data_IF_302866831566
#
_entry.id   IF_302866831566
#
_cell.length_a   1.000
_cell.length_b   1.000
_cell.length_c   1.000
_cell.angle_alpha   90.00
_cell.angle_beta   90.00
_cell.angle_gamma   90.00
#
_symmetry.space_group_name_H-M   'P 1'
#
loop_
_entity.id
_entity.type
_entity.pdbx_description
1 polymer ?
#
# COMPACT_ATOMS: atom_id res chain seq x y z
N UNK A 1 2.36 -20.04 11.03
CA UNK A 1 1.48 -18.60 11.49
C UNK A 1 0.59 -18.11 11.74
N UNK A 2 -0.40 -18.14 12.62
CA UNK A 2 -1.48 -17.70 12.58
C UNK A 2 -1.54 -16.26 13.21
N UNK A 3 -1.84 -15.25 12.42
CA UNK A 3 -1.71 -13.89 13.01
C UNK A 3 -3.43 -13.54 13.11
N UNK A 4 -3.61 -13.89 13.62
CA UNK A 4 -4.99 -12.97 14.19
C UNK A 4 -4.86 -11.40 14.54
N UNK A 5 -5.06 -10.72 13.95
CA UNK A 5 -5.29 -9.09 13.50
C UNK A 5 -6.51 -8.98 13.83
N UNK A 6 -7.26 -8.76 15.16
CA UNK A 6 -8.17 -7.86 15.34
C UNK A 6 -8.94 -6.79 14.48
N UNK A 7 -10.11 -7.07 14.02
CA UNK A 7 -10.80 -6.29 12.78
C UNK A 7 -10.62 -4.74 13.94
N UNK A 8 -10.03 -3.45 13.31
CA UNK A 8 -9.82 -2.06 13.60
C UNK A 8 -10.95 -1.67 12.98
N UNK A 9 -11.98 -1.46 13.80
CA UNK A 9 -12.88 -0.52 13.17
C UNK A 9 -13.42 0.94 12.21
N UNK A 10 -13.32 1.24 11.05
CA UNK A 10 -13.64 1.97 10.16
C UNK A 10 -14.89 2.68 10.97
N UNK A 11 -14.80 3.78 11.41
CA UNK A 11 -15.83 4.43 12.16
C UNK A 11 -16.92 5.27 11.02
N UNK A 12 -17.88 4.61 11.02
CA UNK A 12 -19.02 5.49 10.41
C UNK A 12 -19.64 5.97 11.48
N UNK A 13 -20.40 7.38 11.38
CA UNK A 13 -21.11 7.45 12.81
C UNK A 13 -22.23 6.74 12.94
N UNK A 14 -22.80 6.58 14.16
CA UNK A 14 -24.14 5.74 14.32
C UNK A 14 -24.45 4.24 14.37
N UNK A 15 -23.44 3.69 14.70
CA UNK A 15 -23.49 1.80 14.52
C UNK A 15 -23.10 1.06 15.74
N UNK A 16 -24.26 0.69 16.97
CA UNK A 16 -24.37 0.07 18.21
C UNK A 16 -23.62 -1.34 17.43
N UNK A 17 -22.91 -1.89 16.78
CA UNK A 17 -22.26 -3.00 16.17
C UNK A 17 -21.29 -3.76 16.62
N UNK A 18 -20.74 -3.79 17.99
CA UNK A 18 -19.51 -4.36 17.97
C UNK A 18 -19.54 -5.46 19.25
N UNK A 19 -20.54 -6.14 19.61
CA UNK A 19 -20.59 -7.20 20.52
C UNK A 19 -20.55 -8.41 19.83
N UNK A 20 -21.30 -8.84 18.40
CA UNK A 20 -21.45 -10.12 18.23
C UNK A 20 -19.91 -10.55 16.87
N UNK A 21 -19.31 -9.74 16.55
CA UNK A 21 -18.32 -9.95 15.62
C UNK A 21 -17.42 -10.72 16.48
N UNK A 22 -17.22 -10.31 17.90
CA UNK A 22 -15.94 -11.38 18.20
C UNK A 22 -16.39 -12.42 18.65
N UNK A 23 -17.41 -12.72 19.09
CA UNK A 23 -17.99 -13.79 19.66
C UNK A 23 -17.88 -14.79 18.61
N UNK A 24 -18.99 -14.50 17.75
CA UNK A 24 -18.60 -15.44 16.41
C UNK A 24 -16.54 -15.85 15.81
N UNK A 25 -15.76 -15.25 15.86
CA UNK A 25 -14.67 -15.04 15.61
C UNK A 25 -13.57 -16.40 16.77
N UNK A 26 -14.21 -15.75 17.67
CA UNK A 26 -13.58 -16.80 19.00
C UNK A 26 -14.25 -18.44 18.68
N UNK A 27 -15.91 -18.62 18.45
CA UNK A 27 -16.51 -20.18 17.99
C UNK A 27 -15.47 -20.60 16.91
N UNK A 28 -15.44 -19.87 15.92
CA UNK A 28 -14.90 -20.48 14.86
C UNK A 28 -13.50 -21.14 14.85
N UNK A 29 -13.03 -20.14 15.88
CA UNK A 29 -11.28 -20.64 15.80
C UNK A 29 -11.82 -21.75 16.92
N UNK A 30 -12.22 -21.95 18.09
CA UNK A 30 -12.64 -23.29 18.90
C UNK A 30 -13.03 -24.64 18.02
N UNK A 31 -14.00 -24.40 17.11
CA UNK A 31 -14.82 -25.41 16.37
C UNK A 31 -12.97 -25.90 15.30
N UNK A 32 -12.59 -24.80 14.89
CA UNK A 32 -11.02 -25.07 14.17
C UNK A 32 -9.90 -26.27 14.93
N UNK A 33 -9.86 -25.57 15.51
CA UNK A 33 -8.71 -26.74 16.79
C UNK A 33 -9.45 -27.60 17.68
N UNK A 34 -11.14 -27.97 17.62
CA UNK A 34 -11.14 -29.14 18.09
C UNK A 34 -11.09 -30.14 17.81
N UNK A 35 -10.64 -30.27 16.41
CA UNK A 35 -10.71 -31.07 15.38
C UNK A 35 -8.75 -31.89 15.20
N UNK A 36 -8.28 -30.99 16.17
CA UNK A 36 -6.76 -30.71 15.81
C UNK A 36 -5.89 -31.32 17.24
N UNK A 37 -6.40 -30.62 18.35
CA UNK A 37 -5.46 -31.05 19.67
C UNK A 37 -6.95 -31.47 20.72
N UNK A 38 -6.06 -32.32 21.72
CA UNK A 38 -6.13 -33.16 23.06
C UNK A 38 -7.91 -31.87 24.08
N UNK A 39 -8.45 -32.31 24.40
CA UNK A 39 -9.68 -31.10 25.25
C UNK A 39 -8.84 -30.78 26.07
N UNK A 40 -7.44 -31.08 26.95
CA UNK A 40 -7.06 -30.71 28.10
C UNK A 40 -6.34 -29.08 27.25
N UNK A 41 -5.73 -29.51 25.85
CA UNK A 41 -4.91 -28.24 25.22
C UNK A 41 -6.29 -27.24 24.90
N UNK A 42 -7.64 -27.53 24.05
CA UNK A 42 -8.44 -27.76 23.66
C UNK A 42 -9.36 -26.29 25.10
N UNK A 43 -9.70 -27.07 26.15
CA UNK A 43 -9.78 -25.96 27.23
C UNK A 43 -8.68 -24.44 28.08
N UNK A 44 -7.66 -24.91 27.89
CA UNK A 44 -6.38 -23.93 27.56
C UNK A 44 -6.53 -22.36 26.50
N UNK A 45 -6.70 -23.23 25.62
CA UNK A 45 -6.95 -22.15 24.46
C UNK A 45 -8.67 -21.42 24.76
N UNK A 46 -9.96 -22.04 24.89
CA UNK A 46 -10.77 -22.04 25.42
C UNK A 46 -10.67 -20.55 26.53
N UNK A 47 -9.72 -20.75 27.74
CA UNK A 47 -9.68 -19.71 28.64
C UNK A 47 -8.67 -18.60 28.04
N UNK A 48 -7.60 -18.95 27.46
CA UNK A 48 -7.08 -17.86 26.70
C UNK A 48 -7.71 -16.53 25.93
N UNK A 49 -8.82 -17.25 24.99
CA UNK A 49 -9.84 -16.92 23.67
C UNK A 49 -10.69 -15.63 24.89
N UNK A 50 -11.30 -16.61 25.78
CA UNK A 50 -12.25 -15.43 27.05
C UNK A 50 -11.09 -14.45 27.90
N UNK A 51 -9.62 -14.72 28.39
CA UNK A 51 -8.82 -13.38 28.70
C UNK A 51 -9.09 -12.32 27.40
N UNK A 52 -8.75 -12.52 26.47
CA UNK A 52 -8.60 -11.56 25.29
C UNK A 52 -9.86 -11.04 25.23
N UNK A 53 -10.63 -11.61 25.01
CA UNK A 53 -12.56 -10.91 24.69
C UNK A 53 -12.15 -10.43 26.28
N UNK A 54 -12.15 -10.47 27.27
CA UNK A 54 -11.99 -9.43 28.47
C UNK A 54 -11.36 -8.03 28.43
N UNK A 55 -10.10 -8.47 27.44
CA UNK A 55 -9.13 -7.28 27.60
C UNK A 55 -9.79 -6.03 26.55
N UNK A 56 -9.81 -6.91 25.36
CA UNK A 56 -10.44 -6.14 24.50
C UNK A 56 -11.60 -5.38 24.90
N UNK A 57 -12.66 -5.73 25.55
CA UNK A 57 -13.94 -5.00 25.61
C UNK A 57 -13.35 -4.16 27.08
N UNK A 58 -12.15 -4.56 28.29
CA UNK A 58 -12.23 -3.91 28.55
C UNK A 58 -11.59 -2.39 28.12
N UNK A 59 -10.70 -2.66 27.33
CA UNK A 59 -10.01 -1.42 26.27
C UNK A 59 -10.62 -0.47 25.67
N UNK A 60 -11.93 -1.24 25.14
CA UNK A 60 -12.99 -0.60 24.55
C UNK A 60 -13.46 0.06 25.41
N UNK A 61 -13.93 -0.63 26.41
CA UNK A 61 -14.55 0.95 27.74
C UNK A 61 -13.68 1.51 28.36
N UNK A 62 -12.44 1.41 28.35
CA UNK A 62 -11.27 3.00 28.53
C UNK A 62 -11.37 3.70 27.67
N UNK A 63 -11.18 3.32 26.18
CA UNK A 63 -11.32 4.42 24.99
C UNK A 63 -12.71 4.65 24.82
N UNK A 64 -14.02 4.57 25.43
CA UNK A 64 -15.08 5.37 25.39
C UNK A 64 -15.06 6.07 26.56
N UNK A 65 -14.46 5.80 27.73
CA UNK A 65 -13.92 6.69 29.19
C UNK A 65 -13.55 7.66 28.91
N UNK A 66 -12.16 7.65 28.01
CA UNK A 66 -11.47 8.59 27.91
C UNK A 66 -11.68 10.06 26.36
N UNK A 67 -12.92 9.35 25.72
CA UNK A 67 -13.24 10.18 24.93
C UNK A 67 -14.44 10.99 25.49
N UNK A 68 -14.90 10.54 26.66
CA UNK A 68 -15.90 11.31 27.77
C UNK A 68 -15.39 12.28 28.59
N UNK A 69 -14.19 11.82 29.22
CA UNK A 69 -13.46 11.97 30.35
C UNK A 69 -12.15 11.94 30.25
N UNK A 70 -11.04 13.27 30.10
CA UNK A 70 -10.09 12.78 30.00
C UNK A 70 -9.14 12.77 30.94
N UNK A 71 -9.51 10.98 31.68
CA UNK A 71 -9.22 10.75 33.01
C UNK A 71 -8.02 10.03 32.30
N UNK A 72 -7.85 9.79 31.41
CA UNK A 72 -6.12 9.26 30.75
C UNK A 72 -5.27 10.36 31.42
N UNK A 73 -5.08 11.62 31.34
CA UNK A 73 -4.29 12.24 32.39
C UNK A 73 -4.16 12.22 33.75
N UNK A 74 -5.06 11.97 33.95
CA UNK A 74 -4.95 12.00 35.52
C UNK A 74 -4.12 10.05 36.31
N UNK A 75 -4.69 9.27 35.19
CA UNK A 75 -4.77 7.97 35.50
C UNK A 75 -3.18 7.47 35.17
N UNK A 76 -2.46 8.59 34.05
CA UNK A 76 -1.06 8.46 33.48
C UNK A 76 -0.23 9.38 34.58
N UNK A 77 -0.61 10.64 34.78
CA UNK A 77 0.06 10.87 36.59
C UNK A 77 0.75 10.16 37.76
N UNK A 78 -0.77 9.59 38.08
CA UNK A 78 -0.34 7.84 38.60
C UNK A 78 0.58 7.06 38.43
N UNK A 79 0.20 6.97 37.15
CA UNK A 79 1.26 5.71 36.56
C UNK A 79 2.57 5.86 36.49
N UNK A 80 2.88 7.09 36.28
CA UNK A 80 4.33 7.66 35.99
C UNK A 80 4.58 7.35 37.97
N UNK A 81 3.64 8.47 38.19
CA UNK A 81 4.38 7.94 39.86
C UNK A 81 4.54 6.67 40.38
N UNK A 82 3.69 5.78 40.02
CA UNK A 82 3.82 4.28 40.54
C UNK A 82 5.28 3.81 39.52
N UNK A 83 5.53 4.05 38.54
CA UNK A 83 6.80 3.70 37.51
C UNK A 83 7.84 4.38 38.15
N UNK A 84 7.91 5.05 38.46
CA UNK A 84 9.26 5.98 39.00
C UNK A 84 9.48 5.51 40.47
N UNK A 85 8.36 4.82 40.85
CA UNK A 85 9.01 4.60 42.38
C UNK A 85 9.10 2.83 41.93
N UNK A 86 9.04 1.92 40.52
CA UNK A 86 10.04 0.97 40.19
C UNK A 86 9.24 -0.42 39.49
N UNK A 87 9.70 0.30 38.28
CA UNK A 87 9.46 -1.16 37.18
C UNK A 87 11.29 -1.11 36.47
N UNK A 88 12.08 -1.98 36.69
CA UNK A 88 13.05 -1.79 36.02
C UNK A 88 13.38 -1.49 34.86
N UNK A 89 14.09 -1.06 34.12
CA UNK A 89 14.40 -1.00 32.52
C UNK A 89 14.37 -2.42 31.65
N UNK A 90 13.93 -2.63 30.47
CA UNK A 90 13.63 -3.38 29.54
C UNK A 90 12.24 -4.68 30.07
N UNK A 91 11.67 -3.97 30.13
CA UNK A 91 10.50 -5.05 29.70
C UNK A 91 9.53 -4.46 29.16
N UNK A 92 8.69 -5.13 28.30
CA UNK A 92 7.67 -5.17 27.07
C UNK A 92 7.02 -3.83 27.06
N UNK A 93 6.16 -3.97 28.80
CA UNK A 93 5.23 -2.75 29.17
C UNK A 93 6.22 -1.44 28.88
N UNK A 94 7.35 -1.16 29.43
CA UNK A 94 8.15 -0.12 29.41
C UNK A 94 8.31 0.76 28.14
N UNK A 95 8.54 -1.06 26.91
CA UNK A 95 8.23 -0.32 25.54
C UNK A 95 7.00 0.19 24.90
N UNK A 96 6.23 -0.72 25.53
CA UNK A 96 4.56 -0.02 25.00
C UNK A 96 4.39 0.82 25.40
N UNK A 97 4.69 1.47 26.77
CA UNK A 97 4.28 2.70 26.94
C UNK A 97 5.45 3.82 26.17
N UNK A 98 6.74 3.32 25.88
CA UNK A 98 7.43 4.26 25.38
C UNK A 98 7.06 4.39 24.17
N UNK A 99 6.33 3.89 23.40
CA UNK A 99 5.65 3.63 22.11
C UNK A 99 4.77 4.58 21.73
N UNK A 100 3.95 4.20 22.92
CA UNK A 100 2.74 4.82 22.98
C UNK A 100 2.76 6.64 23.24
N UNK A 101 3.59 6.78 24.00
CA UNK A 101 3.34 7.92 24.95
C UNK A 101 4.70 8.96 24.68
N UNK A 102 5.98 7.95 24.81
CA UNK A 102 7.12 9.23 24.59
C UNK A 102 8.02 8.87 23.76
N UNK A 103 7.49 8.73 21.90
CA UNK A 103 8.64 8.50 21.45
C UNK A 103 9.43 9.17 21.20
N UNK A 104 10.28 8.66 21.22
CA UNK A 104 12.07 9.25 20.83
C UNK A 104 12.38 9.72 19.56
N UNK A 105 13.00 10.75 18.84
CA UNK A 105 13.23 10.51 17.23
C UNK A 105 13.85 9.56 16.97
N UNK A 106 14.68 8.90 17.44
CA UNK A 106 15.38 7.48 16.77
C UNK A 106 14.65 6.60 17.29
N UNK A 107 13.63 6.83 17.67
CA UNK A 107 12.57 5.10 18.00
C UNK A 107 11.43 4.86 16.60
N UNK A 108 11.90 5.82 15.76
CA UNK A 108 10.63 5.98 14.19
C UNK A 108 11.41 5.20 13.46
N UNK A 109 12.68 4.68 13.35
CA UNK A 109 13.41 3.46 12.68
C UNK A 109 13.31 2.18 13.06
N UNK A 110 12.78 2.25 14.79
CA UNK A 110 12.88 0.71 14.99
C UNK A 110 11.50 0.13 15.09
N UNK A 111 10.67 1.21 14.83
CA UNK A 111 9.09 0.23 15.15
C UNK A 111 8.90 -0.58 14.48
N UNK A 112 8.92 -1.41 13.27
CA UNK A 112 9.00 -2.63 13.49
C UNK A 112 9.51 -3.64 13.86
N UNK A 113 10.91 -3.69 14.20
CA UNK A 113 11.49 -4.58 15.13
C UNK A 113 10.54 -4.99 16.35
N UNK A 114 10.46 -3.32 16.91
CA UNK A 114 9.62 -2.95 18.10
C UNK A 114 8.34 -3.86 18.25
N UNK A 115 7.53 -3.15 17.42
CA UNK A 115 5.94 -3.69 17.19
C UNK A 115 6.39 -5.32 17.25
N UNK A 116 7.43 -6.00 16.03
CA UNK A 116 7.13 -7.40 16.30
C UNK A 116 7.69 -7.93 17.21
N UNK A 117 8.50 -7.37 17.91
CA UNK A 117 8.29 -7.68 19.51
C UNK A 117 7.81 -8.38 20.77
N UNK A 118 7.26 -7.39 20.58
CA UNK A 118 5.91 -7.32 20.94
C UNK A 118 4.68 -7.72 20.78
N UNK A 119 4.32 -8.03 19.93
CA UNK A 119 3.84 -8.68 18.93
C UNK A 119 4.11 -10.46 19.43
N UNK A 120 5.36 -10.79 18.86
CA UNK A 120 6.20 -12.23 18.86
C UNK A 120 5.42 -12.79 20.23
N UNK A 121 6.06 -11.66 21.57
CA UNK A 121 5.83 -11.98 22.80
C UNK A 121 4.40 -12.52 23.15
N UNK A 122 3.55 -11.39 22.77
CA UNK A 122 1.90 -12.24 23.46
C UNK A 122 1.64 -13.72 22.39
N UNK A 123 2.36 -13.26 21.09
CA UNK A 123 1.84 -14.43 19.72
C UNK A 123 2.31 -15.99 20.58
N UNK A 124 3.59 -16.11 20.88
CA UNK A 124 4.25 -17.10 22.11
C UNK A 124 3.48 -17.46 23.17
N UNK A 125 2.87 -16.98 23.62
CA UNK A 125 1.95 -17.10 24.91
C UNK A 125 0.34 -17.28 24.80
N UNK A 126 -0.20 -16.91 23.92
CA UNK A 126 -1.10 -17.00 23.22
C UNK A 126 -1.83 -17.92 22.76
N UNK A 127 -0.88 -18.68 21.40
CA UNK A 127 -0.79 -19.44 20.94
C UNK A 127 0.75 -20.51 21.17
N UNK A 128 0.42 -21.52 21.69
CA UNK A 128 1.88 -22.14 21.76
C UNK A 128 2.08 -22.93 19.82
N UNK A 129 2.87 -21.87 19.63
CA UNK A 129 3.48 -22.14 18.36
C UNK A 129 3.68 -24.12 17.58
N UNK A 130 2.78 -24.89 17.54
CA UNK A 130 3.46 -25.52 16.55
C UNK A 130 4.37 -25.43 15.63
N UNK A 131 5.70 -26.01 16.08
CA UNK A 131 6.80 -25.85 14.93
C UNK A 131 6.79 -26.93 14.24
N UNK A 132 6.76 -26.88 12.73
CA UNK A 132 6.47 -27.42 11.89
C UNK A 132 7.66 -27.23 11.16
N UNK A 133 8.70 -28.86 11.45
CA UNK A 133 9.99 -29.43 10.63
C UNK A 133 9.95 -29.25 9.17
N UNK A 134 9.72 -27.86 8.72
CA UNK A 134 10.11 -27.61 7.32
C UNK A 134 11.39 -27.62 6.55
N UNK A 135 11.46 -28.51 5.59
CA UNK A 135 12.95 -28.22 5.12
C UNK A 135 13.40 -26.58 4.86
N UNK A 136 14.90 -26.68 5.26
CA UNK A 136 15.61 -24.98 4.35
C UNK A 136 15.40 -24.81 3.65
N UNK A 137 15.78 -25.39 2.67
CA UNK A 137 15.76 -25.38 1.37
C UNK A 137 14.10 -25.07 0.98
N UNK A 138 13.23 -25.35 1.52
CA UNK A 138 11.58 -24.67 0.96
C UNK A 138 11.25 -23.80 1.43
N UNK A 139 12.38 -23.49 3.01
CA UNK A 139 11.78 -21.81 3.28
C UNK A 139 12.73 -20.73 2.84
N UNK A 140 13.46 -21.26 1.90
CA UNK A 140 14.91 -20.43 1.08
C UNK A 140 13.72 -20.04 -0.25
N UNK A 141 13.68 -21.17 -0.73
CA UNK A 141 12.38 -21.08 -1.75
C UNK A 141 10.94 -20.20 -1.59
N UNK A 142 10.65 -20.23 -0.41
CA UNK A 142 9.37 -19.58 0.13
C UNK A 142 9.98 -18.20 -0.15
N UNK A 143 11.38 -17.90 0.21
CA UNK A 143 11.57 -16.31 0.75
C UNK A 143 11.76 -15.72 -0.66
N UNK A 144 12.33 -16.90 -1.72
CA UNK A 144 12.84 -16.06 -2.92
C UNK A 144 11.09 -15.59 -3.65
N UNK A 145 10.44 -16.69 -3.68
CA UNK A 145 9.24 -16.10 -4.49
C UNK A 145 8.38 -14.47 -3.86
N UNK A 146 8.43 -14.50 -2.39
CA UNK A 146 8.49 -13.11 -1.60
C UNK A 146 9.52 -12.33 -2.52
N UNK A 147 10.41 -12.43 -2.55
CA UNK A 147 11.48 -11.43 -3.02
C UNK A 147 11.17 -11.10 -4.57
N UNK A 148 10.55 -12.47 -5.40
CA UNK A 148 10.71 -12.07 -6.95
C UNK A 148 9.35 -11.36 -7.01
N UNK A 149 8.31 -11.21 -5.75
CA UNK A 149 7.06 -10.32 -6.18
C UNK A 149 7.33 -8.82 -5.84
N UNK A 150 7.93 -8.92 -4.22
CA UNK A 150 7.96 -7.60 -3.46
C UNK A 150 9.15 -6.69 -3.92
N UNK A 151 10.13 -7.40 -4.20
CA UNK A 151 11.74 -6.72 -4.35
C UNK A 151 12.02 -5.97 -5.30
N UNK A 152 10.93 -4.69 -5.56
CA UNK A 152 10.98 -3.71 -6.88
C UNK A 152 12.44 -2.98 -7.27
N UNK A 153 13.39 -3.12 -6.16
CA UNK A 153 14.32 -2.33 -6.44
C UNK A 153 15.58 -3.48 -6.80
N UNK A 154 15.29 -4.77 -6.91
CA UNK A 154 16.65 -5.74 -7.46
C UNK A 154 15.87 -5.73 -9.05
N UNK A 155 17.46 -6.38 -9.62
CA UNK A 155 16.92 -6.08 -11.29
C UNK A 155 17.64 -7.79 -11.27
N UNK A 156 18.03 -8.43 -10.40
CA UNK A 156 18.58 -9.89 -10.76
C UNK A 156 17.60 -10.92 -11.68
N UNK A 157 17.73 -10.84 -12.53
CA UNK A 157 17.13 -12.02 -13.47
C UNK A 157 16.97 -13.41 -13.42
N UNK A 158 16.25 -13.96 -13.39
CA UNK A 158 15.70 -15.65 -12.93
C UNK A 158 15.34 -15.90 -14.31
N UNK A 159 16.21 -16.99 -14.07
CA UNK A 159 16.08 -18.26 -15.02
C UNK A 159 14.76 -19.25 -15.05
N UNK A 160 14.41 -19.75 -16.14
CA UNK A 160 13.51 -20.67 -16.05
C UNK A 160 14.08 -21.72 -15.09
N UNK A 161 15.20 -21.97 -15.21
CA UNK A 161 15.66 -23.76 -14.37
C UNK A 161 15.73 -22.76 -13.44
N UNK A 162 15.76 -21.73 -12.55
CA UNK A 162 15.43 -21.12 -10.92
C UNK A 162 14.29 -21.26 -10.45
N UNK A 163 13.65 -20.53 -11.68
CA UNK A 163 11.96 -20.82 -11.47
C UNK A 163 11.87 -22.21 -10.95
N UNK A 164 11.85 -23.72 -11.93
CA UNK A 164 12.01 -24.48 -11.62
C UNK A 164 12.72 -25.73 -10.76
N UNK A 165 13.76 -25.08 -9.89
CA UNK A 165 13.95 -25.43 -8.98
C UNK A 165 13.56 -25.17 -7.80
N UNK A 166 12.96 -24.12 -7.57
CA UNK A 166 11.85 -23.38 -7.11
C UNK A 166 10.71 -24.54 -6.32
N UNK A 167 9.98 -24.66 -7.75
CA UNK A 167 8.76 -25.56 -7.76
C UNK A 167 9.38 -26.95 -7.17
N UNK A 168 10.54 -27.76 -7.93
CA UNK A 168 10.73 -28.77 -7.16
C UNK A 168 11.21 -28.65 -5.80
N UNK A 169 11.79 -28.18 -4.87
CA UNK A 169 12.33 -27.54 -3.84
C UNK A 169 11.07 -27.42 -2.86
N UNK A 170 9.96 -27.09 -3.59
CA UNK A 170 8.39 -26.65 -2.82
C UNK A 170 7.99 -28.30 -2.42
N UNK A 171 8.18 -28.66 -4.10
CA UNK A 171 7.02 -30.32 -3.91
C UNK A 171 7.49 -31.25 -3.46
N UNK A 172 8.99 -31.02 -3.02
CA UNK A 172 9.87 -32.16 -2.25
C UNK A 172 9.20 -31.99 -0.43
N UNK A 173 8.40 -31.17 -0.28
CA UNK A 173 8.47 -31.13 1.18
C UNK A 173 7.05 -31.98 1.49
N UNK A 174 7.37 -32.66 2.70
CA UNK A 174 6.30 -33.23 3.20
C UNK A 174 5.03 -32.90 3.70
N UNK A 175 5.26 -31.54 4.22
CA UNK A 175 3.69 -30.78 4.74
C UNK A 175 2.71 -30.29 3.75
N UNK A 176 2.62 -30.81 2.52
CA UNK A 176 1.71 -30.45 0.91
C UNK A 176 1.02 -29.45 1.51
N UNK A 177 -0.35 -29.98 2.36
CA UNK A 177 -1.04 -28.79 3.03
C UNK A 177 -0.67 -27.29 3.15
N UNK A 178 0.35 -27.10 3.53
CA UNK A 178 0.92 -25.40 3.83
C UNK A 178 1.85 -24.73 3.03
N UNK A 179 2.33 -25.94 2.18
CA UNK A 179 3.18 -25.78 1.32
C UNK A 179 2.28 -25.32 -0.70
N UNK A 180 0.72 -26.25 -0.35
CA UNK A 180 0.38 -25.47 -1.24
C UNK A 180 0.11 -24.13 -1.98
N UNK A 181 -0.22 -23.20 -1.25
CA UNK A 181 -0.44 -21.83 -1.28
C UNK A 181 0.78 -21.10 -1.57
N UNK A 182 1.65 -21.63 -1.76
CA UNK A 182 2.99 -21.42 -2.18
C UNK A 182 3.02 -21.87 -3.88
N UNK A 183 3.12 -23.07 -4.07
CA UNK A 183 3.28 -23.88 -5.40
C UNK A 183 1.75 -23.14 -6.07
N UNK A 184 0.62 -23.01 -5.46
CA UNK A 184 -0.50 -21.70 -6.40
C UNK A 184 0.57 -20.52 -6.92
N UNK A 185 0.95 -20.11 -5.69
CA UNK A 185 1.78 -18.37 -6.26
C UNK A 185 3.00 -18.74 -6.89
N UNK A 186 3.61 -19.73 -7.09
CA UNK A 186 4.84 -19.95 -8.03
C UNK A 186 4.17 -20.75 -9.39
N UNK A 187 3.51 -20.89 -9.82
CA UNK A 187 2.62 -21.96 -11.55
C UNK A 187 1.98 -20.25 -11.75
N UNK A 188 1.92 -19.42 -11.11
CA UNK A 188 0.96 -17.61 -11.15
C UNK A 188 2.03 -17.56 -11.57
N UNK A 189 3.13 -17.24 -10.83
CA UNK A 189 4.43 -16.53 -11.99
C UNK A 189 5.47 -17.25 -12.75
N UNK A 190 5.10 -18.43 -13.19
CA UNK A 190 5.51 -19.16 -13.85
C UNK A 190 4.15 -19.01 -15.42
N UNK A 191 3.31 -18.95 -15.51
CA UNK A 191 2.29 -18.43 -16.37
C UNK A 191 2.95 -17.47 -17.02
N UNK A 192 3.08 -16.24 -15.85
CA UNK A 192 3.52 -15.00 -16.39
C UNK A 192 4.64 -15.31 -17.13
N UNK A 193 5.87 -16.13 -16.72
CA UNK A 193 7.41 -15.66 -17.27
C UNK A 193 7.13 -15.86 -19.23
N UNK A 194 6.27 -17.51 -18.87
CA UNK A 194 5.60 -17.60 -20.01
C UNK A 194 5.09 -17.15 -21.54
N UNK A 195 4.53 -15.38 -20.68
CA UNK A 195 3.27 -14.87 -21.08
C UNK A 195 2.13 -15.61 -21.97
N UNK A 196 1.55 -15.89 -20.28
CA UNK A 196 0.59 -16.52 -20.63
C UNK A 196 -0.59 -16.07 -19.38
N UNK A 197 -0.42 -14.33 -19.71
CA UNK A 197 -1.04 -13.13 -18.86
C UNK A 197 -2.23 -13.66 -18.23
N UNK A 198 -3.30 -13.99 -19.08
CA UNK A 198 -4.31 -14.11 -19.53
C UNK A 198 -5.35 -15.46 -18.09
N UNK A 199 -4.66 -16.74 -18.23
CA UNK A 199 -4.77 -17.58 -17.85
C UNK A 199 -4.25 -17.21 -16.13
N UNK A 200 -3.06 -16.89 -15.94
CA UNK A 200 -2.52 -15.88 -14.93
C UNK A 200 -3.84 -15.42 -14.01
N UNK A 201 -4.36 -14.73 -15.03
CA UNK A 201 -5.27 -13.72 -14.51
C UNK A 201 -6.54 -14.33 -13.91
N UNK A 202 -6.74 -15.25 -14.98
CA UNK A 202 -8.42 -16.39 -14.57
C UNK A 202 -7.86 -16.73 -13.25
N UNK A 203 -6.20 -17.39 -12.68
CA UNK A 203 -6.29 -18.51 -11.60
C UNK A 203 -6.06 -17.50 -10.68
N UNK A 204 -5.76 -16.10 -10.92
CA UNK A 204 -5.12 -15.39 -9.52
C UNK A 204 -7.03 -15.33 -8.88
N UNK A 205 -7.83 -14.66 -9.56
CA UNK A 205 -9.38 -14.21 -9.52
C UNK A 205 -10.40 -15.53 -8.51
N UNK A 206 -9.83 -16.69 -8.81
CA UNK A 206 -10.14 -17.62 -8.23
C UNK A 206 -9.58 -18.16 -6.72
N UNK A 207 -8.45 -17.82 -6.30
CA UNK A 207 -7.78 -17.97 -4.97
C UNK A 207 -9.01 -17.07 -4.26
N UNK A 208 -9.34 -18.14 -3.05
CA UNK A 208 -9.96 -17.50 -1.82
C UNK A 208 -8.68 -17.35 -1.12
N UNK A 209 -8.99 -15.85 -0.84
CA UNK A 209 -7.68 -15.11 0.53
C UNK A 209 -7.85 -15.38 2.14
N UNK A 210 -9.49 -16.02 2.52
CA UNK A 210 -9.95 -16.18 3.32
C UNK A 210 -9.24 -17.73 3.66
N UNK A 211 -8.70 -19.07 2.55
CA UNK A 211 -8.05 -19.85 3.15
C UNK A 211 -6.32 -20.20 2.57
N UNK A 212 -5.86 -19.02 2.43
CA UNK A 212 -4.59 -18.25 2.59
C UNK A 212 -4.20 -18.57 4.01
N UNK A 213 -2.31 -18.88 4.09
CA UNK A 213 -2.09 -18.65 5.71
C UNK A 213 -1.80 -17.61 5.82
N UNK A 214 -1.91 -16.99 7.20
CA UNK A 214 -1.25 -15.77 7.51
C UNK A 214 0.06 -15.59 7.13
N UNK A 215 0.19 -14.13 6.28
CA UNK A 215 1.50 -14.07 5.72
C UNK A 215 1.60 -13.06 4.62
N UNK A 216 2.42 -13.43 3.90
CA UNK A 216 2.53 -12.34 2.77
C UNK A 216 1.66 -12.80 1.44
N UNK A 217 1.14 -13.83 1.25
CA UNK A 217 0.69 -14.31 0.15
C UNK A 217 -0.53 -13.87 -0.41
N UNK A 218 -1.51 -13.36 0.47
CA UNK A 218 -2.87 -12.90 0.22
C UNK A 218 -2.55 -11.53 -0.22
N UNK A 219 -1.58 -10.46 -0.26
CA UNK A 219 -0.77 -9.46 -0.23
C UNK A 219 -0.41 -9.97 -1.76
N UNK A 220 0.25 -11.10 -2.07
CA UNK A 220 1.25 -11.42 -3.17
C UNK A 220 0.02 -11.78 -4.14
N UNK A 221 -0.54 -12.32 -3.95
CA UNK A 221 -1.62 -12.52 -5.05
C UNK A 221 -2.44 -11.30 -5.53
N UNK A 222 -2.76 -10.33 -4.81
CA UNK A 222 -3.89 -8.99 -5.09
C UNK A 222 -2.74 -7.89 -5.31
N UNK A 223 -1.52 -7.88 -5.23
CA UNK A 223 -0.48 -6.98 -6.11
C UNK A 223 -0.85 -7.64 -7.36
N UNK A 224 -0.79 -8.94 -7.62
CA UNK A 224 -0.60 -9.67 -9.21
C UNK A 224 -2.14 -9.52 -9.89
N UNK A 225 -3.10 -9.77 -8.89
CA UNK A 225 -4.82 -9.38 -9.47
C UNK A 225 -4.97 -7.70 -9.64
N UNK A 226 -4.26 -7.27 -8.62
CA UNK A 226 -4.80 -5.55 -9.58
C UNK A 226 -3.50 -4.42 -10.64
N UNK A 227 -2.37 -5.54 -10.80
CA UNK A 227 -1.91 -5.02 -12.22
C UNK A 227 -2.55 -5.87 -13.09
N UNK A 228 -2.85 -7.50 -12.78
CA UNK A 228 -3.31 -7.94 -14.51
C UNK A 228 -5.10 -7.35 -14.84
N UNK A 229 -5.43 -7.13 -13.75
CA UNK A 229 -7.26 -6.14 -13.88
C UNK A 229 -6.90 -4.92 -14.62
N UNK A 230 -5.78 -4.25 -14.27
CA UNK A 230 -5.43 -3.16 -14.71
C UNK A 230 -4.82 -3.21 -16.39
N UNK A 231 -4.26 -4.10 -16.53
CA UNK A 231 -3.65 -4.08 -18.00
C UNK A 231 -5.16 -4.98 -18.53
N UNK A 232 -5.93 -5.55 -18.37
CA UNK A 232 -7.00 -6.71 -19.12
C UNK A 232 -8.28 -5.86 -19.49
N UNK A 233 -8.83 -4.86 -17.90
CA UNK A 233 -9.97 -4.48 -17.73
C UNK A 233 -9.99 -3.17 -17.61
N UNK A 234 -8.90 -2.23 -18.07
CA UNK A 234 -8.79 -0.78 -17.39
C UNK A 234 -10.09 -0.13 -17.34
N UNK A 235 -10.41 0.18 -18.85
CA UNK A 235 -11.54 0.81 -19.56
C UNK A 235 -12.46 0.19 -18.30
N UNK A 236 -12.98 -0.37 -17.62
CA UNK A 236 -14.31 -1.11 -16.83
C UNK A 236 -13.63 -0.66 -15.21
N UNK A 237 -12.68 -0.54 -15.01
CA UNK A 237 -11.81 0.44 -13.90
C UNK A 237 -12.92 1.67 -12.96
N UNK A 238 -13.45 1.14 -11.82
CA UNK A 238 -14.19 1.81 -11.61
C UNK A 238 -13.68 2.50 -10.32
N UNK A 239 -13.89 4.33 -9.74
CA UNK A 239 -13.35 4.67 -8.42
C UNK A 239 -13.86 3.55 -7.16
N UNK A 240 -12.81 3.12 -6.18
CA UNK A 240 -12.77 2.46 -5.40
C UNK A 240 -12.58 0.93 -5.26
N UNK A 241 -12.84 0.44 -6.62
CA UNK A 241 -12.78 -1.10 -7.08
C UNK A 241 -11.91 -2.08 -6.47
N UNK A 242 -10.63 -1.45 -5.98
CA UNK A 242 -9.46 -1.78 -5.39
C UNK A 242 -9.56 -1.90 -4.02
N UNK A 243 -10.15 -1.10 -3.18
CA UNK A 243 -10.30 -0.56 -1.75
C UNK A 243 -10.16 -1.88 -0.66
N UNK A 244 -10.93 -2.68 -1.12
CA UNK A 244 -10.93 -4.03 -0.11
C UNK A 244 -9.39 -4.48 0.15
N UNK A 245 -8.82 -5.03 -1.88
CA UNK A 245 -7.93 -5.40 -2.15
C UNK A 245 -6.45 -4.29 -0.99
N UNK A 246 -6.92 -3.04 -1.38
CA UNK A 246 -5.58 -2.07 -0.75
C UNK A 246 -5.91 -2.28 0.45
N UNK A 247 -7.00 -2.49 1.45
CA UNK A 247 -6.65 -3.02 2.68
C UNK A 247 -6.31 -4.32 3.29
N UNK A 248 -6.34 -5.34 2.38
CA UNK A 248 -5.99 -6.46 2.93
C UNK A 248 -4.58 -6.38 2.69
N UNK A 249 -3.98 -5.58 1.42
CA UNK A 249 -2.34 -5.41 1.15
C UNK A 249 -2.20 -5.02 2.13
N UNK A 250 -2.44 -4.02 2.57
CA UNK A 250 -1.77 -2.95 4.33
C UNK A 250 -1.92 -4.15 5.23
N UNK A 251 -2.89 -4.96 5.30
CA UNK A 251 -3.24 -5.88 6.53
C UNK A 251 -1.51 -6.61 6.10
N UNK A 252 -1.36 -7.26 5.54
CA UNK A 252 -0.69 -8.40 5.13
C UNK A 252 1.09 -8.51 4.25
N UNK A 253 0.77 -6.81 3.75
CA UNK A 253 2.27 -6.50 3.15
C UNK A 253 3.32 -6.90 4.57
N UNK A 254 4.24 -7.78 4.52
CA UNK A 254 5.26 -7.14 5.78
C UNK A 254 6.44 -6.68 5.39
N UNK A 255 7.55 -6.64 5.82
CA UNK A 255 8.35 -5.08 5.58
C UNK A 255 8.96 -4.97 4.66
N UNK A 256 8.94 -4.92 3.30
CA UNK A 256 8.69 -4.27 2.28
C UNK A 256 7.79 -2.90 2.00
N UNK A 257 8.11 -1.85 2.71
CA UNK A 257 7.48 -0.36 2.75
C UNK A 257 8.66 0.60 1.73
N UNK A 258 8.32 0.91 0.78
CA UNK A 258 9.17 1.81 0.19
C UNK A 258 9.09 3.00 0.81
N UNK A 259 10.19 3.74 1.36
CA UNK A 259 10.10 5.13 2.12
C UNK A 259 10.01 6.13 1.19
N UNK A 260 9.04 6.92 0.86
CA UNK A 260 8.73 8.03 0.02
C UNK A 260 9.63 9.34 0.64
N UNK A 261 10.59 9.67 0.38
CA UNK A 261 11.12 10.66 1.08
C UNK A 261 10.26 11.80 0.81
N UNK A 262 9.80 12.61 2.07
CA UNK A 262 9.16 14.12 1.86
C UNK A 262 9.51 14.48 1.59
N UNK A 263 9.20 15.63 -0.02
CA UNK A 263 9.86 15.89 -0.83
C UNK A 263 9.96 17.71 -0.43
N UNK A 264 10.98 18.03 -0.14
CA UNK A 264 10.99 19.36 0.87
C UNK A 264 9.81 20.63 0.26
N UNK A 265 9.02 20.55 -0.64
CA UNK A 265 8.33 21.09 -1.50
C UNK A 265 6.36 20.67 -0.55
N UNK A 266 7.08 19.55 0.47
CA UNK A 266 5.62 19.77 1.73
C UNK A 266 5.91 19.44 2.57
N UNK A 267 7.49 20.05 3.16
CA UNK A 267 7.38 20.73 4.44
C UNK A 267 7.78 22.72 4.51
N UNK A 268 6.79 23.05 5.29
CA UNK A 268 6.70 24.66 5.19
C UNK A 268 7.29 24.74 6.93
N UNK A 269 8.85 25.41 6.76
CA UNK A 269 9.16 25.75 8.10
C UNK A 269 8.40 27.18 8.42
N UNK A 270 7.91 27.11 9.66
CA UNK A 270 7.74 28.61 10.30
C UNK A 270 9.00 29.06 10.49
N UNK A 271 8.84 30.71 10.80
CA UNK A 271 10.45 31.07 11.63
C UNK A 271 11.03 31.21 12.62
N UNK A 272 9.93 29.83 13.41
CA UNK A 272 9.76 29.51 14.52
C UNK A 272 10.89 28.04 14.79
N UNK A 273 10.97 27.46 13.54
CA UNK A 273 11.86 25.94 13.21
C UNK A 273 10.34 24.70 13.28
N UNK A 274 9.42 25.40 13.48
CA UNK A 274 8.53 24.17 13.51
C UNK A 274 7.58 23.61 12.03
N UNK A 275 7.99 22.34 11.94
CA UNK A 275 7.56 21.92 10.50
C UNK A 275 5.92 22.08 10.69
N UNK A 276 5.21 22.33 9.83
CA UNK A 276 4.05 22.44 9.48
C UNK A 276 3.86 21.33 8.55
N UNK A 277 2.51 20.57 8.23
CA UNK A 277 2.03 19.47 7.26
C UNK A 277 1.42 20.25 5.82
N UNK A 278 2.43 20.25 5.15
CA UNK A 278 2.13 21.27 4.02
C UNK A 278 0.39 21.41 3.61
N UNK A 279 -0.03 22.20 2.96
CA UNK A 279 -1.87 22.43 2.30
C UNK A 279 -1.11 21.28 1.19
N UNK A 280 -0.37 21.47 1.03
CA UNK A 280 0.31 20.73 -0.58
C UNK A 280 0.12 19.12 -0.52
N UNK A 281 0.45 18.53 0.84
CA UNK A 281 0.31 17.37 1.06
C UNK A 281 -0.88 17.23 1.03
N UNK A 282 -1.84 17.94 1.52
CA UNK A 282 -3.48 17.34 1.68
C UNK A 282 -4.02 17.04 0.11
N UNK A 283 -3.64 17.54 -0.90
CA UNK A 283 -4.17 17.80 -2.03
C UNK A 283 -3.16 16.90 -3.26
N UNK A 284 -2.20 16.35 -2.54
CA UNK A 284 -1.25 15.22 -3.36
C UNK A 284 -2.05 13.93 -3.55
N UNK A 285 -1.78 13.22 -4.85
CA UNK A 285 -2.13 11.75 -5.06
C UNK A 285 -1.11 11.12 -4.09
N UNK A 286 -0.16 11.40 -3.68
CA UNK A 286 0.56 10.44 -2.68
C UNK A 286 -0.23 10.46 -1.12
N UNK A 287 -1.35 11.00 -1.10
CA UNK A 287 -1.89 11.12 0.52
C UNK A 287 -3.07 9.83 0.48
N UNK A 288 -3.86 9.40 -0.88
CA UNK A 288 -4.44 8.19 -0.74
C UNK A 288 -3.73 7.01 -0.65
N UNK A 289 -4.21 6.74 0.49
CA UNK A 289 -3.22 5.22 0.73
C UNK A 289 -3.60 4.05 -0.49
N UNK A 290 -4.80 4.08 -1.15
CA UNK A 290 -5.44 3.60 -2.15
C UNK A 290 -4.16 3.81 -3.35
N UNK A 291 -4.40 5.15 -4.03
CA UNK A 291 -3.57 5.80 -4.62
C UNK A 291 -1.92 4.83 -5.04
N UNK A 292 -1.59 4.89 -3.63
CA UNK A 292 0.07 4.76 -3.48
C UNK A 292 0.05 3.29 -3.52
N UNK A 293 -0.81 2.29 -2.88
CA UNK A 293 -0.97 0.69 -2.85
C UNK A 293 -1.11 0.24 -4.15
N UNK A 294 -1.71 1.24 -5.13
CA UNK A 294 -2.29 0.86 -6.44
C UNK A 294 -0.82 1.08 -7.44
N UNK A 295 -0.15 2.20 -7.14
CA UNK A 295 0.88 2.35 -7.73
C UNK A 295 1.87 1.94 -7.72
N UNK A 296 2.11 1.55 -6.12
CA UNK A 296 3.42 0.11 -5.48
C UNK A 296 3.12 -1.04 -6.75
N UNK A 297 1.74 -1.56 -6.74
CA UNK A 297 0.88 -2.68 -7.27
C UNK A 297 1.72 -2.77 -8.88
N UNK A 298 1.50 -1.37 -9.35
CA UNK A 298 2.01 -2.11 -10.66
C UNK A 298 3.19 -1.98 -10.87
N UNK A 299 4.20 -0.96 -10.11
CA UNK A 299 5.58 -1.14 -10.15
C UNK A 299 6.19 -2.68 -9.57
N UNK A 300 5.49 -3.02 -8.46
CA UNK A 300 6.26 -4.45 -8.48
C UNK A 300 5.85 -5.93 -9.12
N UNK A 301 4.76 -5.72 -10.13
CA UNK A 301 4.38 -6.38 -11.09
C UNK A 301 5.35 -6.40 -11.91
N UNK A 302 5.67 -4.82 -12.57
CA UNK A 302 6.14 -4.80 -13.68
C UNK A 302 7.72 -4.94 -13.81
N UNK A 303 8.10 -4.75 -11.83
CA UNK A 303 9.64 -5.62 -12.18
C UNK A 303 9.63 -6.77 -12.08
N UNK A 304 8.71 -7.29 -11.65
CA UNK A 304 8.69 -8.64 -11.46
C UNK A 304 9.09 -9.10 -12.91
N UNK A 305 7.66 -9.00 -13.58
CA UNK A 305 7.75 -9.82 -15.00
C UNK A 305 8.84 -9.22 -15.69
N UNK A 306 10.10 -8.40 -15.55
CA UNK A 306 10.95 -7.73 -15.93
C UNK A 306 12.11 -8.70 -15.56
N UNK A 307 12.26 -9.15 -14.68
CA UNK A 307 12.86 -10.47 -13.80
C UNK A 307 12.31 -11.56 -14.15
N UNK A 308 11.36 -12.28 -14.51
CA UNK A 308 10.87 -13.27 -14.59
C UNK A 308 10.88 -13.84 -16.55
N UNK A 309 10.75 -13.11 -17.10
CA UNK A 309 10.01 -12.88 -18.93
C UNK A 309 11.41 -13.60 -19.33
N UNK A 310 10.61 -14.56 -20.51
CA UNK A 310 11.85 -15.07 -21.30
C UNK A 310 12.25 -14.07 -21.94
N UNK A 311 11.48 -12.61 -22.43
CA UNK A 311 12.07 -11.34 -23.40
C UNK A 311 13.60 -11.32 -22.86
N UNK A 312 13.98 -11.44 -21.70
CA UNK A 312 15.41 -10.87 -20.85
C UNK A 312 16.26 -11.41 -21.92
N UNK A 313 16.04 -12.50 -22.51
CA UNK A 313 17.35 -13.34 -23.54
C UNK A 313 16.90 -12.37 -25.29
N UNK A 314 16.30 -11.28 -25.06
CA UNK A 314 15.94 -10.89 -26.86
C UNK A 314 16.45 -9.30 -25.88
N UNK A 315 15.72 -8.75 -25.22
CA UNK A 315 15.56 -7.04 -24.75
C UNK A 315 16.07 -6.88 -23.53
N UNK A 316 16.67 -6.72 -23.20
CA UNK A 316 17.03 -5.97 -21.36
C UNK A 316 15.80 -4.56 -20.83
N UNK A 317 15.69 -3.95 -22.05
CA UNK A 317 15.11 -2.38 -21.84
C UNK A 317 13.99 -2.21 -22.58
N UNK A 318 13.38 -3.30 -22.81
CA UNK A 318 11.99 -3.64 -23.44
C UNK A 318 10.88 -3.12 -22.61
N UNK A 319 9.73 -2.74 -23.53
CA UNK A 319 8.08 -3.55 -22.77
C UNK A 319 7.67 -4.54 -22.92
N UNK A 320 8.27 -5.57 -22.07
CA UNK A 320 7.76 -7.23 -22.57
C UNK A 320 6.11 -7.00 -22.21
N UNK A 321 5.21 -8.04 -23.20
CA UNK A 321 4.18 -8.10 -23.23
C UNK A 321 3.19 -8.05 -22.45
N UNK A 322 3.94 -9.13 -21.21
CA UNK A 322 3.35 -8.83 -20.30
C UNK A 322 3.10 -7.91 -19.24
N UNK A 323 3.89 -7.16 -19.04
CA UNK A 323 4.25 -5.90 -18.54
C UNK A 323 2.61 -4.97 -18.33
N UNK A 324 2.46 -3.91 -17.35
CA UNK A 324 1.26 -3.09 -17.59
C UNK A 324 2.33 -1.62 -17.81
N UNK A 325 1.58 -1.37 -19.06
CA UNK A 325 2.44 -0.08 -19.89
C UNK A 325 0.84 1.18 -20.82
N UNK A 326 1.23 2.11 -20.76
CA UNK A 326 0.61 3.12 -21.59
C UNK A 326 -0.16 3.48 -20.35
N UNK A 327 0.26 3.80 -18.79
CA UNK A 327 -0.89 4.43 -17.90
C UNK A 327 -0.48 5.76 -17.96
N UNK A 328 0.30 5.90 -18.58
CA UNK A 328 1.22 7.88 -18.63
C UNK A 328 1.18 8.61 -19.98
N UNK A 329 -0.02 7.70 -21.00
CA UNK A 329 0.35 8.03 -22.13
C UNK A 329 -0.98 9.53 -22.37
N UNK A 330 -1.62 9.16 -21.98
CA UNK A 330 -2.60 10.69 -21.71
C UNK A 330 -1.90 11.65 -21.16
N UNK A 331 -1.33 11.61 -19.86
CA UNK A 331 -1.00 12.69 -19.36
C UNK A 331 0.33 13.10 -20.23
N UNK A 332 1.66 12.77 -21.03
CA UNK A 332 2.84 12.70 -21.64
C UNK A 332 2.01 13.30 -23.22
N UNK A 333 1.05 12.95 -23.66
CA UNK A 333 0.75 13.58 -24.76
C UNK A 333 0.02 15.08 -24.16
N UNK A 334 -0.89 15.44 -23.62
CA UNK A 334 -1.15 16.51 -22.69
C UNK A 334 0.22 17.59 -22.75
N UNK A 335 1.21 17.07 -21.81
CA UNK A 335 1.98 18.28 -21.35
C UNK A 335 2.78 18.13 -23.14
N UNK A 336 3.13 16.98 -24.02
CA UNK A 336 3.87 17.20 -25.47
C UNK A 336 2.52 18.63 -25.58
N UNK A 337 1.52 19.05 -25.61
CA UNK A 337 0.68 20.12 -26.29
C UNK A 337 1.31 21.61 -25.64
N UNK A 338 1.38 21.23 -24.37
CA UNK A 338 1.84 22.51 -23.05
C UNK A 338 3.56 23.00 -23.29
N UNK A 339 4.43 22.10 -23.74
CA UNK A 339 6.04 22.23 -24.36
C UNK A 339 6.00 22.45 -25.51
N UNK A 340 5.11 22.16 -26.48
CA UNK A 340 5.00 22.59 -27.75
C UNK A 340 4.63 24.30 -27.88
N UNK A 341 4.30 24.73 -26.82
CA UNK A 341 3.44 25.75 -27.01
C UNK A 341 4.45 27.14 -26.11
N UNK A 342 4.69 26.29 -24.96
CA UNK A 342 6.23 27.00 -24.13
C UNK A 342 7.55 27.30 -25.37
N UNK A 343 7.68 26.14 -26.20
CA UNK A 343 9.00 26.41 -26.69
C UNK A 343 8.74 27.35 -28.23
N UNK A 344 7.70 26.98 -28.88
CA UNK A 344 7.44 27.49 -30.48
C UNK A 344 7.22 29.32 -30.01
N UNK A 345 6.13 29.27 -28.58
CA UNK A 345 6.14 30.73 -28.74
C UNK A 345 7.14 31.65 -27.43
N UNK A 346 8.29 30.84 -26.75
CA UNK A 346 9.15 31.40 -25.97
C UNK A 346 8.40 31.25 -24.58
N UNK A 347 7.53 31.27 -23.95
CA UNK A 347 6.55 31.53 -22.78
C UNK A 347 7.78 31.03 -22.13
N UNK A 348 7.60 32.44 -20.87
CA UNK A 348 8.48 32.41 -19.34
C UNK A 348 8.17 33.00 -18.37
N UNK A 349 6.58 33.11 -18.83
CA UNK A 349 5.61 33.32 -17.27
C UNK A 349 4.51 32.51 -17.38
N UNK A 350 3.89 32.22 -16.09
CA UNK A 350 3.04 31.47 -16.14
C UNK A 350 1.34 32.18 -16.15
N UNK A 351 1.65 33.30 -15.69
CA UNK A 351 0.60 34.16 -16.11
C UNK A 351 0.22 34.05 -17.94
N UNK A 352 0.89 34.19 -18.63
CA UNK A 352 0.92 34.22 -20.00
C UNK A 352 0.76 33.12 -20.68
N UNK A 353 1.35 31.78 -19.83
CA UNK A 353 1.00 30.62 -20.45
C UNK A 353 -0.63 30.36 -20.03
N UNK A 354 -0.87 30.49 -18.53
CA UNK A 354 -2.36 30.32 -18.40
C UNK A 354 -3.47 31.33 -19.34
N UNK A 355 -3.46 31.99 -19.55
CA UNK A 355 -3.97 32.91 -21.10
C UNK A 355 -3.93 32.62 -22.21
N UNK A 356 -2.84 31.81 -22.35
CA UNK A 356 -2.63 30.96 -23.62
C UNK A 356 -3.73 29.66 -23.74
N UNK A 357 -3.01 29.02 -23.00
CA UNK A 357 -4.17 28.03 -22.44
C UNK A 357 -5.70 27.67 -22.29
N UNK A 358 -6.25 29.15 -21.80
CA UNK A 358 -7.64 29.19 -21.63
C UNK A 358 -8.05 29.78 -22.64
N UNK A 359 -7.63 31.22 -23.83
CA UNK A 359 -7.96 31.13 -24.54
C UNK A 359 -8.16 30.26 -25.84
N UNK A 360 -7.30 29.83 -26.19
CA UNK A 360 -6.84 28.50 -27.12
C UNK A 360 -7.34 27.39 -27.18
N UNK A 361 -8.25 27.58 -25.82
CA UNK A 361 -8.94 26.24 -25.43
C UNK A 361 -8.09 24.82 -25.27
N UNK A 362 -6.48 24.78 -25.51
CA UNK A 362 -6.04 23.93 -25.58
C UNK A 362 -5.90 22.86 -24.60
N UNK A 363 -6.67 23.01 -23.59
CA UNK A 363 -6.92 21.85 -22.58
C UNK A 363 -7.99 22.12 -22.44
N UNK A 364 -9.04 21.17 -22.74
CA UNK A 364 -10.40 19.92 -22.37
C UNK A 364 -10.82 20.10 -20.98
N UNK A 365 -12.06 20.45 -20.42
CA UNK A 365 -12.65 20.33 -19.22
C UNK A 365 -12.65 19.05 -18.07
N UNK A 366 -12.55 18.01 -19.14
CA UNK A 366 -11.98 16.71 -18.93
C UNK A 366 -10.54 16.63 -18.82
N UNK A 367 -9.75 17.23 -19.18
CA UNK A 367 -8.36 16.60 -18.90
C UNK A 367 -7.73 17.69 -17.35
N UNK A 368 -8.37 18.99 -17.42
CA UNK A 368 -8.12 19.43 -16.08
C UNK A 368 -9.13 19.14 -14.84
N UNK A 369 -9.95 17.87 -14.59
CA UNK A 369 -10.81 17.35 -13.93
C UNK A 369 -11.10 15.83 -13.85
N UNK A 370 -11.02 15.68 -14.80
CA UNK A 370 -10.88 13.82 -14.75
C UNK A 370 -9.52 13.75 -14.51
N UNK A 371 -9.97 12.20 -13.87
CA UNK A 371 -8.79 11.36 -13.27
C UNK A 371 -8.06 10.76 -14.89
N UNK A 372 -6.46 11.24 -15.03
CA UNK A 372 -5.82 11.31 -16.18
C UNK A 372 -5.40 9.84 -16.25
N UNK A 373 -5.34 9.03 -15.33
CA UNK A 373 -4.46 7.62 -15.60
C UNK A 373 -5.36 6.70 -15.58
N UNK A 374 -6.86 6.98 -15.21
CA UNK A 374 -8.21 6.06 -15.00
C UNK A 374 -8.17 4.97 -14.06
N UNK A 375 -6.67 4.85 -13.15
CA UNK A 375 -6.72 4.21 -11.84
C UNK A 375 -6.63 4.73 -10.38
N UNK A 376 -6.37 5.90 -10.51
CA UNK A 376 -5.96 6.72 -9.36
C UNK A 376 -7.23 7.78 -9.20
N UNK A 377 -7.53 7.70 -7.82
CA UNK A 377 -8.81 8.99 -7.67
C UNK A 377 -8.54 9.93 -7.46
N UNK A 378 -8.49 11.07 -7.87
CA UNK A 378 -8.27 12.58 -7.74
C UNK A 378 -6.81 13.30 -8.51
N UNK A 379 -7.12 12.79 -9.82
CA UNK A 379 -5.55 12.21 -10.24
C UNK A 379 -5.72 13.24 -11.86
N UNK A 380 -6.27 14.83 -11.58
CA UNK A 380 -6.39 15.54 -12.69
C UNK A 380 -4.66 16.11 -13.21
N UNK A 381 -4.76 16.80 -14.51
CA UNK A 381 -3.41 17.35 -15.14
C UNK A 381 -2.56 17.94 -13.60
N UNK A 382 -3.16 19.06 -12.84
CA UNK A 382 -2.91 19.85 -12.13
C UNK A 382 -1.77 18.45 -10.83
N UNK A 383 -2.61 17.93 -10.79
CA UNK A 383 -2.37 16.80 -9.55
C UNK A 383 -1.25 16.09 -10.42
N UNK A 384 -1.32 15.35 -11.61
CA UNK A 384 0.12 14.53 -12.36
C UNK A 384 1.31 15.68 -12.27
N UNK A 385 1.18 16.77 -12.68
CA UNK A 385 2.14 17.82 -13.18
C UNK A 385 3.16 17.93 -11.16
N UNK A 386 2.68 17.61 -10.35
CA UNK A 386 2.52 18.62 -9.07
C UNK A 386 3.70 16.95 -8.34
N UNK A 387 2.86 15.86 -8.94
CA UNK A 387 3.37 14.52 -8.22
C UNK A 387 4.01 13.53 -9.52
N UNK A 388 4.96 14.56 -10.47
CA UNK A 388 4.95 13.85 -11.72
C UNK A 388 6.48 12.90 -11.49
N UNK A 389 7.47 13.15 -10.38
CA UNK A 389 8.35 12.03 -10.02
C UNK A 389 7.82 10.70 -9.85
N UNK A 390 6.89 11.24 -8.88
CA UNK A 390 6.38 9.73 -8.18
C UNK A 390 5.37 8.87 -9.55
N UNK A 391 4.96 9.92 -10.16
CA UNK A 391 4.00 9.28 -11.13
C UNK A 391 4.79 8.27 -12.18
N UNK A 392 5.75 8.80 -12.43
CA UNK A 392 7.16 8.41 -13.32
C UNK A 392 7.79 7.11 -12.60
N UNK A 393 8.32 7.09 -11.44
CA UNK A 393 8.67 6.30 -10.72
C UNK A 393 7.80 4.85 -10.39
N UNK A 394 6.45 4.87 -10.33
CA UNK A 394 6.14 3.41 -9.84
C UNK A 394 5.19 3.62 -11.14
N UNK A 395 4.61 4.19 -11.87
CA UNK A 395 3.36 3.97 -13.39
C UNK A 395 4.35 3.46 -14.43
N UNK A 396 5.53 4.12 -14.90
CA UNK A 396 6.32 4.17 -15.91
C UNK A 396 7.17 2.55 -15.98
N UNK A 397 6.52 1.96 -17.17
CA UNK A 397 7.17 0.33 -17.67
C UNK A 397 8.35 0.74 -17.69
N UNK A 398 9.52 0.01 -17.64
CA UNK A 398 11.04 -0.17 -18.16
C UNK A 398 10.46 -0.44 -19.87
N UNK A 399 11.54 0.90 -20.31
CA UNK A 399 11.06 0.98 -22.06
C UNK A 399 9.66 2.22 -22.33
N UNK A 400 9.10 2.44 -21.78
CA UNK A 400 8.22 3.15 -22.07
C UNK A 400 8.95 4.85 -22.47
N UNK A 401 8.32 5.09 -23.38
CA UNK A 401 8.77 6.81 -23.82
C UNK A 401 7.88 7.59 -23.67
N UNK A 402 7.87 8.27 -22.19
CA UNK A 402 7.46 9.44 -22.18
C UNK A 402 7.94 10.74 -21.56
N UNK A 403 8.71 11.12 -22.91
CA UNK A 403 9.41 12.29 -23.42
C UNK A 403 8.98 13.52 -22.70
N UNK A 404 7.66 13.97 -23.00
CA UNK A 404 7.15 15.26 -22.54
C UNK A 404 7.17 15.03 -21.00
N UNK A 405 6.60 14.00 -20.09
CA UNK A 405 6.90 13.83 -18.83
C UNK A 405 8.36 14.18 -18.24
N UNK A 406 9.07 13.34 -18.71
CA UNK A 406 10.31 13.40 -18.19
C UNK A 406 11.11 15.31 -18.67
N UNK A 407 10.64 15.48 -19.54
CA UNK A 407 11.07 17.35 -19.31
C UNK A 407 11.01 18.02 -19.05
N UNK A 408 9.37 17.90 -18.51
CA UNK A 408 8.27 18.48 -17.57
C UNK A 408 9.03 18.26 -15.71
N UNK A 409 10.02 17.71 -15.47
CA UNK A 409 10.73 17.20 -14.33
C UNK A 409 11.22 18.25 -14.01
N UNK A 410 11.53 18.93 -15.06
CA UNK A 410 12.85 20.27 -14.92
C UNK A 410 12.18 20.98 -14.14
N UNK A 411 13.10 21.84 -13.02
CA UNK A 411 12.31 22.73 -12.48
C UNK A 411 11.90 23.96 -13.04
N UNK A 412 12.57 24.20 -14.09
CA UNK A 412 12.04 25.80 -14.39
C UNK A 412 10.57 25.89 -14.92
N UNK A 413 10.66 24.31 -15.86
CA UNK A 413 9.49 23.69 -16.98
C UNK A 413 8.63 23.63 -16.29
N UNK A 414 8.53 22.38 -14.83
CA UNK A 414 7.56 22.15 -13.55
C UNK A 414 7.33 23.73 -13.10
N UNK A 415 7.88 24.53 -13.04
CA UNK A 415 7.15 25.78 -12.21
C UNK A 415 6.16 26.88 -13.30
N UNK A 416 6.49 26.83 -13.94
CA UNK A 416 5.82 27.53 -15.67
C UNK A 416 4.40 26.87 -15.40
N UNK A 417 4.81 25.74 -15.87
CA UNK A 417 3.82 24.67 -15.91
C UNK A 417 2.75 24.76 -15.03
N UNK A 418 2.91 24.22 -13.61
CA UNK A 418 2.33 24.26 -12.18
C UNK A 418 1.75 25.12 -11.94
N UNK A 419 2.23 26.34 -12.26
CA UNK A 419 2.14 27.69 -11.95
C UNK A 419 0.81 28.32 -12.74
N UNK A 420 0.97 27.75 -13.94
CA UNK A 420 -0.32 28.48 -15.11
C UNK A 420 -1.39 27.55 -14.99
N UNK A 421 -1.24 25.97 -14.44
CA UNK A 421 -2.44 24.97 -14.24
C UNK A 421 -3.22 25.63 -12.49
N UNK A 422 -2.49 26.00 -12.06
CA UNK A 422 -2.83 26.27 -10.57
C UNK A 422 -3.48 27.56 -10.97
N UNK A 423 -3.19 29.05 -11.56
CA UNK A 423 -3.94 29.85 -12.18
C UNK A 423 -5.55 29.13 -12.79
N UNK A 424 -5.33 28.70 -13.32
CA UNK A 424 -6.27 28.13 -14.36
C UNK A 424 -7.42 27.03 -13.31
N UNK A 425 -7.06 27.02 -11.83
CA UNK A 425 -7.71 26.39 -11.32
C UNK A 425 -8.55 26.90 -10.41
N UNK A 426 -7.54 27.95 -10.02
CA UNK A 426 -8.09 29.26 -8.86
C UNK A 426 -9.59 29.80 -10.11
N UNK A 427 -8.89 30.25 -10.93
CA UNK A 427 -10.18 31.60 -11.62
C UNK A 427 -11.69 30.46 -11.78
N UNK A 428 -11.57 29.21 -11.90
CA UNK A 428 -12.52 28.15 -12.45
C UNK A 428 -13.38 27.97 -11.12
N UNK A 429 -12.60 27.83 -10.00
CA UNK A 429 -13.41 27.75 -8.57
C UNK A 429 -14.18 29.12 -8.49
N UNK A 430 -13.74 30.03 -8.65
CA UNK A 430 -14.16 31.58 -8.36
C UNK A 430 -14.95 31.67 -9.16
N UNK A 431 -15.47 30.95 -10.45
CA UNK A 431 -16.03 31.32 -11.61
C UNK A 431 -17.26 30.00 -11.07
N UNK A 432 -17.17 29.23 -10.37
CA UNK A 432 -18.33 28.08 -9.69
C UNK A 432 -18.54 28.35 -8.22
N UNK A 433 -18.43 29.28 -7.59
CA UNK A 433 -18.57 29.70 -6.28
C UNK A 433 -19.74 31.32 -7.08
N UNK A 434 -19.47 31.93 -8.16
CA UNK A 434 -20.64 32.95 -8.28
C UNK A 434 -21.88 32.21 -9.03
N UNK A 435 -22.09 31.08 -9.22
CA UNK A 435 -22.85 30.21 -9.91
C UNK A 435 -23.77 29.74 -8.88
N UNK A 436 -22.99 29.50 -7.73
CA UNK A 436 -24.14 28.67 -6.71
C UNK A 436 -24.54 30.48 -6.10
N UNK A 437 -23.97 31.54 -5.49
CA UNK A 437 -24.11 32.48 -4.92
C UNK A 437 -24.88 33.73 -5.38
N UNK A 438 -26.03 33.47 -6.96
CA UNK A 438 -26.61 34.04 -7.88
C UNK A 438 -28.37 33.58 -7.71
N UNK A 439 -28.18 32.29 -6.74
CA UNK A 439 -29.59 31.98 -6.88
C UNK A 439 -30.30 32.06 -5.20
N UNK A 440 -30.21 33.08 -4.96
CA UNK A 440 -30.97 33.95 -3.81
C UNK A 440 -31.83 35.19 -4.61
#
# INVERSE_FOLDING_TARGET
MVVWRFRGPVYRPGNTQKKSTLEASIIDCIKAYSGIVDDDTLNSVRVSLDNIKKAHYSLTVLLNVERKLPVINIISRYYRNYVDNGIKPGNISAMLCRLLYEPEPHDFIHHDTMINSIADYYHERVIKPFSLNINEECLQSISALKNIIFNFNDKTIISEAQLTDIAVKLKKESHKQFIQPYIELWKVIDLISKGETEEAFEKVKTISLDDLPAGYLASAFLVIHIALRIKFERKNIKNGVFSSSVTSILENQGGYADYIPVSQAYTETHSDGSVMKSTLLSESILSDANNMTIMRSVRMYNNMVRRISDWNDLELEGIYPESVYGLLDKVDTILGKILNIIFSKKITSSQDLAFILKNNEILTRSELNDSLTGILVNCPLLACVRDIESLIKYLRCPGEEIRNMILSVDKNLWDLIYGALKILEEERKIQAGKTQGGGR
#
